data_IF_452011008198
#
_entry.id   IF_452011008198
#
_cell.length_a   1.000
_cell.length_b   1.000
_cell.length_c   1.000
_cell.angle_alpha   90.00
_cell.angle_beta   90.00
_cell.angle_gamma   90.00
#
_symmetry.space_group_name_H-M   'P 1'
#
loop_
_entity.id
_entity.type
_entity.pdbx_description
1 polymer ?
#
# COMPACT_ATOMS: atom_id res chain seq x y z
N UNK A 1 1.81 -4.75 -11.02
CA UNK A 1 2.06 -4.09 -11.16
C UNK A 1 2.00 -3.47 -9.82
N UNK A 2 3.24 -3.02 -9.12
CA UNK A 2 3.64 -2.14 -8.25
C UNK A 2 3.80 -0.64 -8.66
N UNK A 3 3.28 0.37 -7.77
CA UNK A 3 3.30 2.20 -8.28
C UNK A 3 4.07 1.76 -7.08
N UNK A 4 5.46 2.73 -7.15
CA UNK A 4 5.95 3.84 -5.64
C UNK A 4 5.05 4.70 -5.76
N UNK A 5 5.05 5.59 -4.17
CA UNK A 5 4.96 6.60 -3.98
C UNK A 5 5.43 7.51 -3.13
N UNK A 6 6.08 8.68 -3.86
CA UNK A 6 7.07 9.56 -2.78
C UNK A 6 6.50 10.53 -2.53
N UNK A 7 6.68 11.13 -0.58
CA UNK A 7 6.19 11.70 -0.47
C UNK A 7 7.11 13.30 0.26
N UNK A 8 6.92 14.02 0.71
CA UNK A 8 8.30 15.06 1.17
C UNK A 8 7.62 15.02 2.15
N UNK A 9 8.61 14.98 3.51
CA UNK A 9 7.80 14.81 5.01
C UNK A 9 9.50 15.31 5.88
N UNK A 10 9.02 17.03 6.91
CA UNK A 10 10.24 16.91 7.30
C UNK A 10 11.42 16.34 7.77
N UNK A 11 12.54 16.68 7.90
CA UNK A 11 13.22 15.92 8.19
C UNK A 11 13.15 15.63 10.12
N UNK A 12 13.34 16.80 10.32
CA UNK A 12 13.60 16.50 11.90
C UNK A 12 11.75 15.90 12.63
N UNK A 13 11.38 16.10 11.75
CA UNK A 13 9.85 14.92 12.11
C UNK A 13 9.92 13.44 11.63
N UNK A 14 10.78 13.09 10.64
CA UNK A 14 10.64 11.69 10.02
C UNK A 14 11.99 11.35 11.17
N UNK A 15 12.79 11.48 11.29
CA UNK A 15 13.90 11.57 12.32
C UNK A 15 13.43 11.02 13.50
N UNK A 16 12.12 11.72 13.99
CA UNK A 16 11.46 11.58 15.51
C UNK A 16 10.71 10.38 15.00
N UNK A 17 10.06 10.21 14.36
CA UNK A 17 8.63 9.22 14.07
C UNK A 17 9.97 7.52 13.42
N UNK A 18 10.84 7.73 13.33
CA UNK A 18 11.73 6.30 12.56
C UNK A 18 12.55 6.05 14.39
N UNK A 19 12.78 7.09 15.18
CA UNK A 19 13.68 6.66 16.66
C UNK A 19 12.39 6.09 17.23
N UNK A 20 11.28 6.26 16.75
CA UNK A 20 9.93 6.18 18.22
C UNK A 20 9.54 4.66 17.57
N UNK A 21 9.40 4.39 16.29
CA UNK A 21 8.65 3.17 15.57
C UNK A 21 9.81 1.85 15.53
N UNK A 22 11.04 2.71 15.73
CA UNK A 22 12.35 1.41 15.58
C UNK A 22 12.34 1.26 17.90
N UNK A 23 11.47 1.77 18.14
CA UNK A 23 11.44 1.03 19.66
C UNK A 23 10.11 0.22 19.71
N UNK A 24 9.67 0.49 18.83
CA UNK A 24 7.82 -0.58 18.71
C UNK A 24 8.22 -1.95 17.68
N UNK A 25 9.38 -2.22 17.56
CA UNK A 25 10.05 -2.75 16.30
C UNK A 25 9.07 -3.16 15.00
N UNK A 26 8.59 -1.67 14.61
CA UNK A 26 8.36 -1.27 13.53
C UNK A 26 8.83 0.13 12.36
N UNK A 27 8.53 -0.14 11.03
CA UNK A 27 9.64 1.24 10.68
C UNK A 27 8.19 2.08 9.68
N UNK A 28 9.11 2.99 9.48
CA UNK A 28 8.12 3.87 8.70
C UNK A 28 7.36 3.56 7.53
N UNK A 29 8.14 2.51 6.83
CA UNK A 29 7.31 2.01 5.70
C UNK A 29 6.23 0.76 5.88
N UNK A 30 6.56 0.51 7.09
CA UNK A 30 5.91 -1.04 7.67
C UNK A 30 4.47 0.04 7.68
N UNK A 31 4.53 0.82 8.36
CA UNK A 31 3.38 1.67 9.26
C UNK A 31 2.59 2.86 7.71
N UNK A 32 3.49 3.20 7.42
CA UNK A 32 2.87 3.40 5.90
C UNK A 32 2.00 2.89 5.08
N UNK A 33 2.60 1.57 4.75
CA UNK A 33 2.42 0.59 4.16
C UNK A 33 0.53 0.10 4.45
N UNK A 34 0.22 0.20 5.97
CA UNK A 34 -0.52 -0.58 6.74
C UNK A 34 -1.67 0.74 6.82
N UNK A 35 -1.02 1.99 6.90
CA UNK A 35 -2.15 3.24 6.65
C UNK A 35 -2.62 3.17 5.14
N UNK A 36 -1.91 3.09 4.29
CA UNK A 36 -2.20 2.94 3.08
C UNK A 36 -3.22 2.03 2.48
N UNK A 37 -3.03 0.81 2.88
CA UNK A 37 -4.11 -0.37 2.63
C UNK A 37 -5.38 -0.19 3.56
N UNK A 38 -5.17 0.69 4.95
CA UNK A 38 -6.71 0.66 5.43
C UNK A 38 -6.96 1.83 5.05
N UNK A 39 -6.55 2.75 3.85
CA UNK A 39 -6.88 4.17 3.19
C UNK A 39 -7.48 3.39 1.75
N UNK A 40 -6.92 2.57 1.43
CA UNK A 40 -7.44 1.86 0.29
C UNK A 40 -9.07 0.84 0.35
N UNK A 41 -8.88 0.58 1.69
CA UNK A 41 -9.85 -0.74 2.00
C UNK A 41 -10.97 0.51 2.67
N UNK A 42 -11.19 1.64 2.86
CA UNK A 42 -11.62 2.40 3.75
C UNK A 42 -12.47 3.49 2.26
N UNK A 43 -11.82 4.09 1.13
CA UNK A 43 -12.20 4.85 -0.10
C UNK A 43 -12.19 3.83 -1.14
N UNK A 44 -12.41 2.55 -1.32
CA UNK A 44 -12.20 1.74 -2.19
C UNK A 44 -13.84 0.87 -1.79
N UNK A 45 -14.73 0.86 -2.54
CA UNK A 45 -16.05 0.19 -2.04
C UNK A 45 -15.39 -1.67 -2.28
N UNK A 46 -16.51 -2.45 -1.47
CA UNK A 46 -15.94 -3.34 -1.89
C UNK A 46 -16.19 -4.14 -3.05
N UNK A 47 -17.14 -3.67 -3.59
CA UNK A 47 -17.55 -3.96 -5.02
C UNK A 47 -16.37 -3.79 -6.16
N UNK A 48 -15.49 -2.88 -5.67
CA UNK A 48 -14.64 -2.15 -6.64
C UNK A 48 -13.68 -3.12 -6.45
N UNK A 49 -12.94 -3.30 -5.14
CA UNK A 49 -12.32 -4.45 -4.85
C UNK A 49 -12.25 -5.64 -5.10
N UNK A 50 -13.29 -6.35 -4.99
CA UNK A 50 -13.76 -7.55 -5.42
C UNK A 50 -13.45 -7.69 -7.20
N UNK A 51 -13.26 -6.56 -8.02
CA UNK A 51 -13.60 -6.51 -8.96
C UNK A 51 -12.38 -6.69 -9.40
N UNK A 52 -11.06 -5.45 -8.98
CA UNK A 52 -9.86 -5.43 -9.12
C UNK A 52 -9.13 -7.15 -8.49
N UNK A 53 -9.62 -7.71 -7.38
CA UNK A 53 -8.92 -8.84 -6.99
C UNK A 53 -9.27 -9.83 -8.30
N UNK A 54 -10.74 -9.62 -8.83
CA UNK A 54 -10.83 -10.80 -10.33
C UNK A 54 -10.25 -10.39 -11.54
N UNK A 55 -9.95 -8.89 -11.79
CA UNK A 55 -8.98 -8.39 -12.74
C UNK A 55 -7.51 -8.57 -12.58
N UNK A 56 -7.20 -8.69 -11.09
CA UNK A 56 -5.60 -9.19 -10.85
C UNK A 56 -4.82 -10.52 -10.98
N UNK A 57 -6.00 -11.61 -12.07
CA UNK A 57 -5.12 -12.65 -12.33
C UNK A 57 -5.25 -12.27 -13.76
N UNK A 58 -4.27 -11.34 -14.11
CA UNK A 58 -3.59 -11.37 -15.66
C UNK A 58 -2.78 -12.01 -16.18
N UNK A 59 -3.70 -12.66 -16.96
CA UNK A 59 -3.17 -13.39 -18.41
C UNK A 59 -2.61 -14.67 -18.72
N UNK A 60 -2.91 -16.01 -18.08
CA UNK A 60 -2.05 -16.86 -18.99
C UNK A 60 -2.84 -17.51 -19.84
N UNK A 61 -2.77 -17.73 -21.20
CA UNK A 61 -3.96 -17.80 -21.87
C UNK A 61 -4.12 -19.26 -22.52
N UNK A 62 -5.29 -19.55 -23.38
CA UNK A 62 -4.87 -18.97 -25.10
C UNK A 62 -6.03 -18.68 -25.85
N UNK A 63 -6.06 -17.77 -26.70
CA UNK A 63 -6.63 -17.47 -28.12
C UNK A 63 -6.79 -18.60 -28.97
N UNK A 64 -8.28 -18.96 -29.02
CA UNK A 64 -8.48 -20.34 -29.50
C UNK A 64 -9.71 -19.58 -30.70
N UNK A 65 -9.52 -18.95 -31.99
CA UNK A 65 -10.62 -18.79 -33.20
C UNK A 65 -9.39 -19.70 -34.55
#
# INVERSE_FOLDING_TARGET
>A
MNKTITLEFPEKKLEALSHFLKKKDTTIEAELDYALARLYEKTVPPTVREFLEDTGSDGDSPQNF
#
